data_IF_196298250933
#
_entry.id   IF_196298250933
#
_cell.length_a   1.000
_cell.length_b   1.000
_cell.length_c   1.000
_cell.angle_alpha   90.00
_cell.angle_beta   90.00
_cell.angle_gamma   90.00
#
_symmetry.space_group_name_H-M   'P 1'
#
loop_
_entity.id
_entity.type
_entity.pdbx_description
1 polymer ?
#
# COMPACT_ATOMS: atom_id res chain seq x y z
N UNK A 1 38.07 14.94 19.75
CA UNK A 1 37.22 14.85 18.29
C UNK A 1 36.78 13.41 17.98
N UNK A 2 37.45 12.77 18.34
CA UNK A 2 37.22 11.05 17.65
C UNK A 2 35.93 10.73 19.21
N UNK A 3 35.49 10.99 19.99
CA UNK A 3 34.13 10.45 20.75
C UNK A 3 33.58 10.77 20.04
N UNK A 4 33.48 12.18 19.69
CA UNK A 4 31.95 12.73 19.36
C UNK A 4 31.80 12.43 17.70
N UNK A 5 32.72 12.20 17.06
CA UNK A 5 32.61 11.57 15.93
C UNK A 5 31.95 10.16 15.89
N UNK A 6 32.35 9.33 16.78
CA UNK A 6 31.86 7.79 17.25
C UNK A 6 30.31 8.09 17.70
N UNK A 7 29.82 9.36 18.43
CA UNK A 7 28.67 8.98 19.31
C UNK A 7 27.75 9.46 18.21
N UNK A 8 27.98 10.76 16.97
CA UNK A 8 27.34 11.02 16.00
C UNK A 8 26.91 9.31 14.63
N UNK A 9 28.07 8.89 14.80
CA UNK A 9 28.25 7.48 14.00
C UNK A 9 26.81 6.72 14.55
N UNK A 10 26.92 6.06 16.08
CA UNK A 10 26.03 5.31 16.44
C UNK A 10 24.61 6.16 16.54
N UNK A 11 24.52 7.13 16.79
CA UNK A 11 23.26 8.32 16.99
C UNK A 11 22.46 8.36 14.94
N UNK A 12 23.43 8.03 14.07
CA UNK A 12 22.91 7.57 12.68
C UNK A 12 22.61 6.32 12.37
N UNK A 13 23.20 5.39 12.90
CA UNK A 13 22.81 3.63 13.04
C UNK A 13 20.79 3.90 13.49
N UNK A 14 20.70 4.27 14.63
CA UNK A 14 19.41 4.56 15.48
C UNK A 14 18.46 5.01 14.64
N UNK A 15 18.52 6.00 13.38
CA UNK A 15 17.56 6.51 13.00
C UNK A 15 17.40 5.76 11.38
N UNK A 16 18.01 4.90 10.73
CA UNK A 16 17.84 4.31 10.22
C UNK A 16 16.72 3.02 10.51
N UNK A 17 16.27 2.85 11.34
CA UNK A 17 14.95 1.79 11.70
C UNK A 17 13.71 2.53 10.36
N UNK A 18 13.77 2.47 9.08
CA UNK A 18 12.79 2.29 8.01
C UNK A 18 11.38 1.63 8.85
N UNK A 19 10.27 2.46 8.52
CA UNK A 19 9.05 2.08 8.60
C UNK A 19 8.88 1.13 7.44
N UNK A 20 8.92 -0.20 7.72
CA UNK A 20 8.54 -1.30 7.46
C UNK A 20 7.07 -1.73 7.61
N UNK A 21 5.73 -1.12 6.30
CA UNK A 21 4.48 -1.51 6.81
C UNK A 21 4.63 -2.65 7.08
N UNK A 22 3.32 -2.77 8.18
CA UNK A 22 3.45 -4.04 8.86
C UNK A 22 2.28 -5.20 8.45
N UNK A 23 2.52 -6.60 7.95
CA UNK A 23 2.07 -7.25 7.51
C UNK A 23 0.85 -7.31 7.94
N UNK A 24 -0.28 -7.38 6.67
CA UNK A 24 -1.72 -7.44 7.18
C UNK A 24 -1.86 -8.77 8.46
N UNK A 25 -2.61 -8.37 9.74
CA UNK A 25 -3.23 -9.19 10.40
C UNK A 25 -4.62 -9.49 10.11
N UNK A 26 -4.33 -11.46 10.61
CA UNK A 26 -5.91 -11.34 11.16
C UNK A 26 -7.05 -10.94 11.92
N UNK A 27 -8.52 -11.21 11.22
CA UNK A 27 -9.11 -10.18 12.23
C UNK A 27 -9.13 -8.77 12.55
N UNK A 28 -8.73 -8.12 11.55
CA UNK A 28 -9.65 -6.52 11.10
C UNK A 28 -10.72 -6.28 11.69
N UNK A 29 -10.96 -5.15 12.57
CA UNK A 29 -12.65 -5.28 13.29
C UNK A 29 -13.82 -4.31 12.09
N UNK A 30 -12.48 -3.94 11.33
CA UNK A 30 -13.31 -2.96 9.78
C UNK A 30 -14.19 -4.06 9.15
N UNK A 31 -13.36 -5.09 8.96
CA UNK A 31 -13.84 -6.29 7.78
C UNK A 31 -14.63 -7.44 8.49
N UNK A 32 -15.20 -7.69 10.30
CA UNK A 32 -15.46 -8.40 10.39
C UNK A 32 -16.88 -8.24 9.81
N UNK A 33 -17.54 -9.68 10.20
CA UNK A 33 -18.88 -10.05 9.76
C UNK A 33 -19.64 -9.28 10.78
N UNK A 34 -20.70 -8.65 10.18
CA UNK A 34 -22.11 -7.61 10.49
C UNK A 34 -22.94 -8.27 11.08
N UNK A 35 -22.89 -8.94 12.70
CA UNK A 35 -24.30 -9.95 13.03
C UNK A 35 -25.51 -9.01 12.62
N UNK A 36 -26.57 -9.95 12.07
CA UNK A 36 -27.89 -9.27 11.89
C UNK A 36 -28.10 -8.03 13.34
N UNK A 37 -28.47 -6.83 13.21
CA UNK A 37 -28.95 -6.40 13.95
C UNK A 37 -30.50 -6.60 14.22
N UNK A 38 -31.20 -7.97 14.42
CA UNK A 38 -32.46 -7.74 15.00
C UNK A 38 -32.07 -7.35 15.66
N UNK A 39 -33.17 -6.39 16.05
CA UNK A 39 -33.60 -6.52 17.80
C UNK A 39 -34.48 -7.67 17.79
N UNK A 40 -34.40 -8.36 18.79
CA UNK A 40 -35.13 -9.40 19.50
C UNK A 40 -36.42 -8.59 19.35
N UNK A 41 -37.69 -8.99 18.70
CA UNK A 41 -38.88 -7.98 18.92
C UNK A 41 -39.31 -7.80 20.28
N UNK A 42 -39.44 -7.13 21.00
CA UNK A 42 -39.52 -6.72 22.04
C UNK A 42 -41.36 -7.96 21.88
N UNK A 43 -41.58 -8.89 22.81
CA UNK A 43 -42.84 -9.63 22.23
C UNK A 43 -43.83 -8.63 23.04
N UNK A 44 -44.34 -8.06 21.68
CA UNK A 44 -45.54 -7.27 21.53
C UNK A 44 -46.36 -8.04 21.61
N UNK A 45 -46.86 -8.52 23.05
CA UNK A 45 -48.02 -9.58 23.25
C UNK A 45 -49.75 -8.74 23.37
N UNK A 46 -49.58 -8.58 21.84
CA UNK A 46 -50.93 -7.98 21.21
C UNK A 46 -51.95 -8.98 20.51
N UNK A 47 -51.36 -10.09 20.59
CA UNK A 47 -52.37 -11.13 20.50
C UNK A 47 -52.59 -11.07 19.09
N UNK A 48 -51.79 -10.52 18.23
CA UNK A 48 -51.29 -11.16 16.82
C UNK A 48 -50.20 -11.92 16.54
N UNK A 49 -50.08 -12.62 15.51
CA UNK A 49 -49.65 -13.33 14.76
C UNK A 49 -48.66 -12.59 13.87
N UNK A 50 -49.32 -11.78 13.49
CA UNK A 50 -48.32 -10.77 12.40
C UNK A 50 -47.55 -9.68 13.66
N UNK A 51 -46.18 -9.58 12.98
CA UNK A 51 -45.25 -8.26 13.74
C UNK A 51 -44.47 -7.68 12.34
N UNK A 52 -44.66 -6.34 12.54
CA UNK A 52 -44.30 -5.58 11.45
C UNK A 52 -42.55 -5.78 11.07
N UNK A 53 -41.93 -5.95 9.99
CA UNK A 53 -40.63 -6.13 9.90
C UNK A 53 -40.57 -7.38 9.94
N UNK A 54 -40.79 -8.52 10.15
CA UNK A 54 -40.42 -10.21 10.25
C UNK A 54 -41.56 -10.32 9.05
N UNK A 55 -41.81 -9.35 7.74
CA UNK A 55 -42.84 -9.71 6.52
C UNK A 55 -41.82 -10.92 5.75
N UNK A 56 -42.27 -12.09 5.60
CA UNK A 56 -41.37 -13.16 4.46
C UNK A 56 -42.76 -12.78 3.57
N UNK A 57 -41.81 -12.39 2.25
CA UNK A 57 -42.77 -12.02 1.45
C UNK A 57 -42.24 -12.83 0.15
N UNK A 58 -43.75 -13.60 -0.02
CA UNK A 58 -43.70 -14.98 -0.42
C UNK A 58 -44.09 -15.19 -1.75
N UNK A 59 -43.59 -13.65 -2.45
CA UNK A 59 -43.41 -13.38 -4.04
C UNK A 59 -42.48 -12.77 -4.51
N UNK A 60 -41.48 -12.29 -3.58
CA UNK A 60 -40.56 -11.32 -3.62
C UNK A 60 -39.20 -12.51 -3.93
N UNK A 61 -38.24 -12.42 -4.73
CA UNK A 61 -37.31 -13.06 -4.62
C UNK A 61 -36.45 -12.41 -2.98
N UNK A 62 -36.31 -13.66 -3.09
CA UNK A 62 -35.18 -13.70 -1.45
C UNK A 62 -33.83 -12.99 -1.78
N UNK A 63 -33.82 -11.26 -2.11
CA UNK A 63 -32.52 -10.95 -2.33
C UNK A 63 -31.82 -10.60 -0.93
N UNK A 64 -30.51 -10.89 -0.63
CA UNK A 64 -29.42 -10.19 0.43
C UNK A 64 -29.93 -8.60 0.50
N UNK A 65 -30.62 -8.08 1.63
CA UNK A 65 -30.26 -6.22 1.41
C UNK A 65 -30.36 -5.86 2.52
N UNK A 66 -30.85 -7.04 3.51
CA UNK A 66 -30.84 -6.51 5.08
C UNK A 66 -29.11 -6.34 5.90
N UNK A 67 -29.00 -5.61 6.44
CA UNK A 67 -27.48 -6.16 7.56
C UNK A 67 -27.30 -7.21 8.24
N UNK A 68 -26.17 -7.15 8.05
CA UNK A 68 -25.82 -9.08 8.53
C UNK A 68 -26.46 -10.01 6.98
N UNK A 69 -26.82 -9.62 6.16
CA UNK A 69 -27.11 -10.59 5.18
C UNK A 69 -25.81 -10.57 4.39
N UNK A 70 -26.07 -11.77 3.37
CA UNK A 70 -24.34 -12.84 3.03
C UNK A 70 -24.83 -12.08 1.96
N UNK A 71 -23.22 -11.90 0.51
CA UNK A 71 -23.37 -11.81 -0.26
C UNK A 71 -22.06 -11.99 -1.28
N UNK A 72 -22.52 -13.21 -2.23
CA UNK A 72 -21.38 -13.57 -2.81
C UNK A 72 -20.51 -12.75 -4.10
N UNK A 73 -19.60 -12.45 -3.56
CA UNK A 73 -18.96 -11.39 -5.04
C UNK A 73 -18.03 -12.48 -5.59
N UNK A 74 -18.34 -12.02 -7.32
CA UNK A 74 -17.33 -12.95 -8.14
C UNK A 74 -16.06 -12.17 -8.69
N UNK A 75 -15.31 -12.40 -8.33
CA UNK A 75 -14.07 -11.38 -9.10
C UNK A 75 -13.31 -11.84 -10.34
N UNK A 76 -13.77 -10.82 -10.86
CA UNK A 76 -12.84 -10.74 -12.22
C UNK A 76 -12.24 -9.45 -12.53
N UNK A 77 -10.90 -9.57 -11.93
CA UNK A 77 -10.49 -8.37 -11.93
C UNK A 77 -8.77 -8.38 -13.04
N UNK A 78 -8.47 -7.51 -13.57
CA UNK A 78 -7.42 -7.44 -14.51
C UNK A 78 -6.96 -6.15 -14.60
N UNK A 79 -5.90 -5.95 -14.28
CA UNK A 79 -4.86 -4.74 -13.96
C UNK A 79 -3.57 -4.79 -14.78
N UNK A 80 -3.86 -4.08 -15.94
CA UNK A 80 -2.43 -3.61 -16.32
C UNK A 80 -1.90 -2.59 -16.09
N UNK A 81 -1.05 -2.41 -15.75
CA UNK A 81 -0.57 -1.06 -15.54
C UNK A 81 1.14 -1.03 -16.07
N UNK A 82 1.00 0.00 -17.12
CA UNK A 82 2.38 0.05 -17.84
C UNK A 82 2.92 1.35 -17.15
N UNK A 83 3.87 1.38 -16.67
CA UNK A 83 4.37 3.25 -16.44
C UNK A 83 6.08 3.01 -16.96
N UNK A 84 6.08 4.02 -18.05
CA UNK A 84 6.83 4.50 -18.17
C UNK A 84 7.31 5.98 -17.73
N UNK A 85 8.61 5.64 -17.21
CA UNK A 85 9.60 6.99 -16.49
C UNK A 85 10.39 6.83 -17.63
N UNK A 86 11.02 8.21 -18.54
CA UNK A 86 12.07 8.64 -19.15
C UNK A 86 12.70 9.60 -18.58
N UNK A 87 13.71 9.49 -17.61
CA UNK A 87 14.18 10.81 -16.66
C UNK A 87 15.09 10.81 -17.46
N UNK A 88 15.70 12.18 -17.78
CA UNK A 88 16.86 13.13 -18.51
C UNK A 88 17.43 13.45 -17.15
N UNK A 89 18.02 13.41 -16.64
CA UNK A 89 19.34 14.17 -15.97
C UNK A 89 20.17 14.62 -16.32
N UNK A 90 20.58 15.89 -16.73
CA UNK A 90 21.68 16.17 -16.86
C UNK A 90 21.87 17.42 -15.98
N UNK A 91 23.35 16.77 -15.61
CA UNK A 91 23.79 17.52 -14.12
C UNK A 91 25.76 17.47 -14.76
N UNK A 92 25.55 18.97 -14.63
CA UNK A 92 27.22 19.71 -15.13
C UNK A 92 27.47 19.94 -13.63
N UNK A 93 28.49 19.25 -12.90
CA UNK A 93 29.28 19.65 -12.20
C UNK A 93 30.45 20.69 -11.82
N UNK A 94 30.70 21.76 -11.53
CA UNK A 94 31.86 22.31 -11.59
C UNK A 94 31.66 22.64 -10.10
N UNK A 95 33.04 21.80 -9.80
CA UNK A 95 33.46 22.42 -7.92
C UNK A 95 35.23 22.52 -8.08
N UNK A 96 34.85 24.09 -8.28
CA UNK A 96 36.85 24.46 -7.71
C UNK A 96 37.14 23.96 -6.57
N UNK A 97 37.32 23.54 -5.93
CA UNK A 97 37.82 22.97 -4.92
C UNK A 97 39.52 23.75 -4.48
N UNK A 98 39.25 25.11 -4.12
CA UNK A 98 40.58 25.70 -3.79
C UNK A 98 41.02 25.07 -2.26
N UNK A 99 42.35 24.40 -2.15
CA UNK A 99 42.77 23.77 -1.20
C UNK A 99 42.79 24.49 0.38
N UNK A 100 42.08 25.83 0.13
CA UNK A 100 42.36 26.74 1.04
C UNK A 100 41.16 26.43 2.12
N UNK A 101 40.20 25.90 1.70
CA UNK A 101 39.20 25.87 2.57
C UNK A 101 38.66 24.25 3.46
N UNK A 102 39.31 23.18 2.34
CA UNK A 102 38.89 21.95 3.20
C UNK A 102 39.35 21.63 4.54
N UNK A 103 40.62 22.20 4.79
CA UNK A 103 40.84 21.48 6.28
C UNK A 103 41.41 23.08 7.41
N UNK A 104 40.58 24.07 7.27
CA UNK A 104 40.24 24.61 8.13
C UNK A 104 42.07 25.68 8.63
N UNK A 105 42.80 25.82 8.05
CA UNK A 105 43.94 26.49 7.78
C UNK A 105 44.57 26.58 6.67
N UNK A 106 45.02 28.11 6.32
CA UNK A 106 45.61 28.64 5.45
C UNK A 106 47.06 28.11 5.50
N UNK A 107 47.17 27.18 3.72
CA UNK A 107 48.45 26.68 3.77
C UNK A 107 49.56 28.31 3.32
N UNK A 108 50.62 28.12 4.59
CA UNK A 108 51.65 29.00 4.06
C UNK A 108 52.33 28.51 2.92
N UNK A 109 52.00 29.38 2.11
CA UNK A 109 52.66 29.04 0.87
C UNK A 109 54.06 29.41 0.53
N UNK A 110 55.13 29.01 1.31
CA UNK A 110 56.64 29.26 1.89
C UNK A 110 57.38 28.04 0.78
N UNK A 111 57.76 28.20 -0.34
CA UNK A 111 57.95 26.97 -0.60
C UNK A 111 59.76 26.75 -0.36
N UNK A 112 60.48 25.93 0.39
CA UNK A 112 61.46 25.49 0.74
C UNK A 112 62.79 25.48 -0.26
N UNK A 113 62.48 25.78 -1.36
CA UNK A 113 62.92 25.60 -2.74
C UNK A 113 63.84 26.52 -3.46
N UNK A 114 62.69 27.97 -3.49
CA UNK A 114 63.01 29.11 -3.87
C UNK A 114 61.67 29.90 -4.42
N UNK A 115 61.72 31.55 -4.63
CA UNK A 115 60.43 32.45 -4.78
C UNK A 115 59.65 32.40 -5.72
N UNK A 116 58.54 31.29 -5.44
CA UNK A 116 57.58 31.33 -5.96
C UNK A 116 56.44 30.81 -5.37
N UNK A 117 54.98 31.11 -5.91
CA UNK A 117 53.78 30.90 -5.17
C UNK A 117 53.52 29.35 -6.00
N UNK A 118 53.25 28.49 -4.47
CA UNK A 118 52.97 26.65 -4.72
C UNK A 118 51.26 26.75 -4.70
N UNK A 119 50.65 27.26 -6.20
CA UNK A 119 49.29 27.32 -6.16
C UNK A 119 49.17 26.06 -6.68
N UNK A 120 48.93 24.49 -5.68
CA UNK A 120 48.26 23.33 -6.12
C UNK A 120 47.09 23.73 -6.96
N UNK A 121 46.49 24.20 -7.90
CA UNK A 121 45.02 24.22 -8.34
C UNK A 121 44.71 22.35 -8.54
N UNK A 122 43.52 21.76 -7.83
CA UNK A 122 42.80 20.88 -8.39
C UNK A 122 41.35 20.93 -8.59
N UNK A 123 41.41 20.97 -10.16
CA UNK A 123 39.95 21.37 -10.54
C UNK A 123 39.52 19.73 -10.99
N UNK A 124 38.13 19.33 -10.30
CA UNK A 124 37.38 18.83 -10.90
C UNK A 124 36.40 19.51 -11.79
N UNK A 125 36.36 18.80 -13.06
CA UNK A 125 35.31 18.85 -14.06
C UNK A 125 34.88 17.66 -14.47
N UNK A 126 33.49 17.40 -13.84
CA UNK A 126 32.78 16.35 -14.56
C UNK A 126 31.55 16.44 -15.10
N UNK A 127 31.64 15.93 -16.52
CA UNK A 127 29.84 15.91 -17.59
C UNK A 127 29.15 14.87 -16.72
N UNK A 128 27.99 14.62 -15.93
CA UNK A 128 27.52 13.43 -16.25
C UNK A 128 25.86 13.66 -16.81
N UNK A 129 25.92 12.89 -17.88
CA UNK A 129 24.73 13.28 -18.54
C UNK A 129 24.09 11.22 -18.30
N UNK A 130 22.87 11.54 -17.09
CA UNK A 130 22.42 9.97 -17.64
C UNK A 130 21.28 9.92 -17.74
N UNK A 131 20.42 9.06 -18.82
CA UNK A 131 19.37 8.78 -19.85
C UNK A 131 18.89 7.64 -18.89
N UNK A 132 17.63 8.17 -17.99
CA UNK A 132 17.49 6.78 -17.35
C UNK A 132 15.40 6.73 -17.87
N UNK A 133 15.55 5.59 -18.92
CA UNK A 133 15.03 4.76 -18.91
C UNK A 133 14.24 3.77 -18.04
N UNK A 134 13.18 4.12 -17.57
CA UNK A 134 12.62 3.43 -16.19
C UNK A 134 11.23 2.50 -17.05
N UNK A 135 11.14 1.49 -17.41
CA UNK A 135 9.49 1.19 -18.32
C UNK A 135 9.37 -0.52 -17.30
N UNK A 136 8.76 0.29 -16.50
CA UNK A 136 7.94 -1.03 -15.34
C UNK A 136 6.36 -1.34 -15.70
N UNK A 137 6.37 -2.59 -16.64
CA UNK A 137 4.74 -3.51 -16.67
C UNK A 137 4.61 -4.32 -15.67
N UNK A 138 3.38 -3.88 -15.13
CA UNK A 138 2.57 -4.72 -13.94
C UNK A 138 1.29 -4.95 -14.11
N UNK A 139 1.68 -6.52 -14.26
CA UNK A 139 0.41 -6.96 -14.73
C UNK A 139 -0.29 -8.03 -13.82
N UNK A 140 -1.38 -7.89 -13.24
CA UNK A 140 -2.02 -8.80 -12.23
C UNK A 140 -3.39 -9.25 -12.36
N UNK A 141 -3.88 -10.30 -12.03
CA UNK A 141 -5.38 -10.99 -12.99
C UNK A 141 -5.78 -12.04 -11.12
N UNK A 142 -6.69 -10.95 -11.06
CA UNK A 142 -7.73 -12.17 -9.52
C UNK A 142 -8.82 -11.85 -10.23
N UNK A 143 -8.96 -13.86 -10.28
CA UNK A 143 -10.17 -14.47 -10.27
C UNK A 143 -10.69 -15.21 -9.55
N UNK A 144 -12.02 -15.38 -8.97
CA UNK A 144 -12.04 -15.95 -7.87
C UNK A 144 -13.80 -15.47 -7.00
N UNK A 145 -13.94 -16.44 -5.94
CA UNK A 145 -15.20 -15.59 -5.36
C UNK A 145 -14.96 -15.64 -4.16
N UNK A 146 -15.83 -14.47 -3.40
CA UNK A 146 -15.44 -13.59 -2.09
C UNK A 146 -17.34 -13.49 -1.73
N UNK A 147 -16.95 -14.24 -0.24
CA UNK A 147 -18.18 -14.12 0.39
C UNK A 147 -18.83 -13.02 1.26
N UNK A 148 -19.54 -12.38 1.51
CA UNK A 148 -18.97 -10.54 2.43
C UNK A 148 -20.36 -10.41 3.02
N UNK A 149 -20.41 -9.78 4.00
CA UNK A 149 -21.55 -8.89 4.99
C UNK A 149 -22.13 -7.82 4.98
N UNK A 150 -23.56 -7.86 4.71
CA UNK A 150 -24.04 -6.18 4.37
C UNK A 150 -23.59 -5.57 5.97
N UNK A 151 -23.04 -4.99 5.41
CA UNK A 151 -22.49 -3.85 7.06
C UNK A 151 -23.25 -2.86 7.76
N UNK A 152 -23.99 -1.96 6.40
CA UNK A 152 -24.75 -1.18 6.42
C UNK A 152 -25.30 -0.72 5.31
N UNK A 153 -27.07 -0.55 5.12
CA UNK A 153 -27.92 -0.04 4.41
C UNK A 153 -28.53 1.42 4.39
N UNK A 154 -27.83 2.22 3.22
CA UNK A 154 -27.87 3.34 3.40
C UNK A 154 -29.62 4.08 3.05
N UNK A 155 -29.80 5.17 3.46
CA UNK A 155 -31.07 5.60 3.70
C UNK A 155 -31.69 5.69 1.75
N UNK A 156 -30.84 5.38 1.12
CA UNK A 156 -31.24 5.38 -0.56
C UNK A 156 -31.62 4.58 -1.03
N UNK A 157 -31.08 3.34 -0.74
CA UNK A 157 -31.48 1.51 -0.55
C UNK A 157 -29.93 1.08 -1.38
N UNK A 158 -28.66 1.93 -1.17
CA UNK A 158 -27.40 1.39 -1.22
C UNK A 158 -27.41 0.58 -0.15
N UNK A 159 -26.30 -0.72 -0.48
CA UNK A 159 -26.17 -1.40 0.47
C UNK A 159 -24.65 -1.59 0.40
N UNK A 160 -24.03 -0.93 1.74
CA UNK A 160 -22.53 -1.34 2.30
C UNK A 160 -21.93 -2.48 2.55
N UNK A 161 -20.89 -3.18 1.67
CA UNK A 161 -20.65 -4.51 1.98
C UNK A 161 -19.25 -4.66 2.46
N UNK A 162 -18.88 -5.36 3.43
CA UNK A 162 -17.70 -5.50 3.32
C UNK A 162 -17.27 -7.35 4.18
N UNK A 163 -15.92 -7.53 3.81
CA UNK A 163 -15.36 -8.87 4.23
C UNK A 163 -14.20 -9.53 3.63
N UNK A 164 -13.26 -10.14 4.45
CA UNK A 164 -12.24 -10.62 4.04
C UNK A 164 -12.63 -11.78 4.17
N UNK A 165 -11.45 -12.89 3.79
CA UNK A 165 -11.26 -14.23 3.36
C UNK A 165 -10.12 -14.67 3.53
N UNK A 166 -9.19 -15.40 5.03
CA UNK A 166 -8.17 -15.61 4.82
C UNK A 166 -7.87 -17.13 4.36
N UNK A 167 -7.15 -17.64 3.77
CA UNK A 167 -6.72 -18.86 3.46
C UNK A 167 -5.09 -19.44 3.89
N UNK A 168 -5.08 -20.44 4.06
CA UNK A 168 -3.70 -20.97 4.42
C UNK A 168 -3.05 -21.62 3.56
N UNK A 169 -2.12 -20.99 2.66
CA UNK A 169 -1.63 -22.30 1.56
C UNK A 169 -0.39 -22.52 2.19
N UNK A 170 0.12 -23.53 0.80
CA UNK A 170 1.35 -24.51 2.06
C UNK A 170 2.99 -23.42 2.28
N UNK A 171 2.36 -22.22 1.74
CA UNK A 171 3.52 -21.24 1.81
C UNK A 171 3.37 -20.28 2.77
N UNK A 172 2.10 -19.79 3.23
CA UNK A 172 2.09 -19.00 4.02
C UNK A 172 0.06 -18.92 4.03
N UNK A 173 -0.27 -17.58 4.89
CA UNK A 173 -1.53 -16.98 5.01
C UNK A 173 -1.91 -15.97 3.76
N UNK A 174 -2.76 -16.50 2.62
CA UNK A 174 -3.12 -15.47 1.83
C UNK A 174 -4.40 -14.52 2.48
N UNK A 175 -4.61 -13.13 2.13
CA UNK A 175 -5.89 -12.60 2.53
C UNK A 175 -6.29 -12.12 1.07
N UNK A 176 -7.40 -12.43 0.78
CA UNK A 176 -8.85 -11.52 0.32
C UNK A 176 -10.00 -10.53 0.86
N UNK A 177 -9.97 -9.60 0.63
CA UNK A 177 -10.69 -8.88 1.43
C UNK A 177 -11.27 -7.61 0.33
N UNK A 178 -12.26 -7.12 0.72
CA UNK A 178 -13.05 -6.38 -0.11
C UNK A 178 -14.16 -5.55 0.30
N UNK A 179 -14.28 -4.10 0.17
CA UNK A 179 -15.32 -3.42 0.74
C UNK A 179 -15.86 -2.50 -0.95
N UNK A 180 -17.05 -1.96 -0.43
CA UNK A 180 -17.53 -1.37 -1.73
C UNK A 180 -19.18 -0.99 -1.46
N UNK A 181 -19.66 -0.80 -2.38
CA UNK A 181 -21.03 -0.43 -2.49
C UNK A 181 -21.73 -0.88 -3.45
N UNK A 182 -23.30 -1.44 -3.02
CA UNK A 182 -24.09 -2.42 -3.93
C UNK A 182 -25.75 -1.78 -4.55
N UNK A 183 -26.05 -2.30 -5.18
CA UNK A 183 -27.42 -1.76 -5.14
C UNK A 183 -28.26 -2.98 -5.29
N UNK A 184 -29.23 -2.79 -4.19
CA UNK A 184 -30.13 -4.45 -4.46
C UNK A 184 -30.65 -4.75 -5.75
N UNK A 185 -30.49 -4.08 -6.74
CA UNK A 185 -31.09 -4.00 -8.33
C UNK A 185 -29.63 -4.98 -8.99
N UNK A 186 -28.66 -4.89 -8.66
CA UNK A 186 -27.05 -5.27 -9.27
C UNK A 186 -27.02 -6.75 -8.40
N UNK A 187 -27.79 -7.28 -7.55
CA UNK A 187 -28.00 -8.31 -6.62
C UNK A 187 -28.35 -9.77 -7.23
N UNK A 188 -28.21 -10.83 -8.02
CA UNK A 188 -28.84 -11.64 -8.75
C UNK A 188 -29.84 -12.64 -7.85
N UNK A 189 -30.72 -13.16 -8.19
CA UNK A 189 -31.47 -14.11 -7.43
C UNK A 189 -30.68 -14.80 -6.06
N UNK A 190 -29.82 -15.65 -6.41
CA UNK A 190 -28.91 -16.10 -6.17
C UNK A 190 -27.82 -15.73 -5.11
N UNK A 191 -28.27 -14.59 -4.68
CA UNK A 191 -27.36 -13.72 -3.99
C UNK A 191 -25.82 -13.28 -4.32
N UNK A 192 -25.79 -12.99 -5.55
CA UNK A 192 -24.30 -12.97 -6.33
C UNK A 192 -24.13 -11.60 -7.18
N UNK A 193 -22.95 -11.07 -7.25
CA UNK A 193 -22.82 -9.74 -7.44
C UNK A 193 -21.56 -9.64 -8.10
N UNK A 194 -21.27 -9.41 -9.70
CA UNK A 194 -19.77 -9.51 -10.07
C UNK A 194 -19.42 -7.69 -9.48
N UNK A 195 -17.46 -8.20 -9.64
CA UNK A 195 -17.10 -7.24 -8.53
C UNK A 195 -17.44 -6.04 -9.30
N UNK A 196 -17.34 -5.48 -11.22
CA UNK A 196 -17.42 -4.60 -11.92
C UNK A 196 -18.64 -3.67 -11.50
N UNK A 197 -19.96 -4.38 -10.31
CA UNK A 197 -21.02 -3.46 -10.65
C UNK A 197 -20.52 -3.16 -9.10
N UNK A 198 -19.36 -3.14 -8.46
CA UNK A 198 -19.53 -2.69 -7.03
C UNK A 198 -19.19 -1.04 -6.78
N UNK A 199 -19.62 -0.14 -6.02
CA UNK A 199 -19.16 1.39 -6.46
C UNK A 199 -18.45 1.08 -5.62
N UNK A 200 -17.09 2.32 -5.39
CA UNK A 200 -16.09 2.26 -4.72
C UNK A 200 -15.13 0.66 -4.07
N UNK A 201 -14.85 0.25 -4.86
CA UNK A 201 -14.49 -1.34 -4.64
C UNK A 201 -12.67 -1.32 -4.09
N UNK A 202 -12.61 -1.92 -2.90
CA UNK A 202 -11.72 -1.20 -2.33
C UNK A 202 -11.56 -3.04 -2.15
N UNK A 203 -10.69 -3.86 -3.47
CA UNK A 203 -9.88 -4.94 -3.31
C UNK A 203 -8.69 -4.91 -3.12
N UNK A 204 -8.14 -5.94 -2.11
CA UNK A 204 -7.01 -6.04 -1.65
C UNK A 204 -6.58 -7.65 -1.38
N UNK A 205 -5.67 -7.91 -2.15
CA UNK A 205 -5.11 -9.90 -2.34
C UNK A 205 -3.56 -8.95 -1.69
N UNK A 206 -3.35 -9.73 -0.68
CA UNK A 206 -2.32 -9.69 -0.29
C UNK A 206 -1.48 -11.13 0.64
N UNK A 207 -0.44 -11.95 0.30
CA UNK A 207 -0.16 -12.88 0.89
C UNK A 207 0.99 -12.82 2.05
N UNK A 208 1.15 -13.52 2.96
CA UNK A 208 2.62 -13.21 3.87
C UNK A 208 3.03 -14.58 3.19
N UNK A 209 4.89 -14.69 3.31
CA UNK A 209 5.66 -15.78 2.69
C UNK A 209 6.56 -15.13 2.07
N UNK A 210 7.41 -16.38 1.77
CA UNK A 210 8.94 -16.39 1.30
C UNK A 210 9.27 -15.31 -0.36
N UNK A 211 8.04 -15.78 -0.91
CA UNK A 211 7.48 -15.00 -2.52
C UNK A 211 7.42 -13.57 -2.31
N UNK A 212 6.25 -13.16 -1.24
CA UNK A 212 6.65 -11.72 -0.98
C UNK A 212 6.92 -11.06 -0.43
N UNK A 213 8.59 -12.03 0.42
CA UNK A 213 9.28 -11.37 0.65
C UNK A 213 10.59 -10.84 0.03
N UNK A 214 10.93 -12.27 -1.26
CA UNK A 214 11.99 -12.60 -2.26
C UNK A 214 11.46 -11.26 -3.11
N UNK A 215 10.59 -10.81 -3.11
CA UNK A 215 10.52 -9.85 -4.40
C UNK A 215 10.36 -8.34 -3.76
N UNK A 216 10.59 -8.04 -2.33
CA UNK A 216 11.23 -6.87 -1.85
C UNK A 216 12.46 -6.23 -2.24
N UNK A 217 13.00 -5.32 -2.90
CA UNK A 217 14.22 -5.18 -2.69
C UNK A 217 15.19 -5.25 -1.52
N UNK A 218 16.36 -5.88 -1.31
CA UNK A 218 16.98 -5.87 0.15
C UNK A 218 17.06 -4.38 0.91
N UNK A 219 17.22 -3.98 1.91
CA UNK A 219 17.60 -3.05 2.36
C UNK A 219 18.40 -2.09 2.04
N UNK A 220 19.81 -3.08 1.14
CA UNK A 220 21.05 -2.51 1.02
C UNK A 220 20.79 -1.96 -0.39
N UNK A 221 20.02 -2.41 -1.10
CA UNK A 221 19.30 -1.72 -2.81
C UNK A 221 18.80 -0.86 -2.56
N UNK A 222 17.51 -0.42 -1.22
CA UNK A 222 16.71 0.69 -1.03
C UNK A 222 17.51 1.36 -0.53
N UNK A 223 18.31 1.17 -0.19
CA UNK A 223 19.44 2.54 0.71
C UNK A 223 20.08 3.27 -0.67
N UNK A 224 20.46 2.42 -1.85
CA UNK A 224 21.08 2.84 -2.82
C UNK A 224 20.23 3.74 -4.14
N UNK A 225 19.01 3.20 -3.88
CA UNK A 225 18.01 3.80 -4.93
C UNK A 225 16.87 5.05 -3.96
N UNK A 226 17.19 4.75 -2.90
CA UNK A 226 16.71 6.52 -1.86
C UNK A 226 17.54 7.59 -2.35
N UNK A 227 16.31 8.40 -1.94
CA UNK A 227 16.89 9.91 -2.64
C UNK A 227 17.47 9.89 -1.93
N UNK A 228 18.10 10.23 -1.16
CA UNK A 228 18.85 10.20 0.00
C UNK A 228 20.45 10.32 -0.08
N UNK A 229 20.64 9.24 -1.13
CA UNK A 229 21.99 9.35 -1.92
C UNK A 229 22.01 9.73 -3.22
N UNK A 230 22.86 11.14 -3.76
CA UNK A 230 22.92 11.68 -5.00
C UNK A 230 24.48 11.83 -5.28
N UNK A 231 24.76 10.28 -5.46
CA UNK A 231 25.87 10.03 -6.42
C UNK A 231 25.48 8.74 -7.28
#
# INVERSE_FOLDING_TARGET
MNRFVSVLALSGIAVLTGCVAPSPKPNDPYYAPVLPRTPLPAAANNGSIYQAGFEQNLYSDRKAFRVGDIITITLNERTQASKNANSQIGKTSKASLGLTSLFGGVPNTNNPLGSGDLSLDAGYSGDRATNGKSAAAQGNTLTGSITVTVADVLPNGIIAVRGEKWMTLNTGDELVRIAGMVRADDIATDNTVPSTRIADARITYSGTGSFADASQPGWFDRFFLSPLFPF
#
